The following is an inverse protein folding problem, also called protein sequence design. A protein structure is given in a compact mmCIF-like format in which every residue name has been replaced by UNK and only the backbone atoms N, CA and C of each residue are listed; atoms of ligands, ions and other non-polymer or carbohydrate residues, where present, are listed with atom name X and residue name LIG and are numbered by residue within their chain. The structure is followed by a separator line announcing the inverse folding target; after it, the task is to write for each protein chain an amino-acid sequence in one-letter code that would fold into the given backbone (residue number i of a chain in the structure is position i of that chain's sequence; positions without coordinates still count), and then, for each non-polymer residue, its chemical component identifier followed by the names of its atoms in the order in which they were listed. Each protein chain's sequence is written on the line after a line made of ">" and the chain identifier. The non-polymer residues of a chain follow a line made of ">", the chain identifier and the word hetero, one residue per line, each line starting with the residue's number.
data_IF_122074981783
#
_entry.id   IF_122074981783
#
_cell.length_a   1.000
_cell.length_b   1.000
_cell.length_c   1.000
_cell.angle_alpha   90.00
_cell.angle_beta   90.00
_cell.angle_gamma   90.00
#
_symmetry.space_group_name_H-M   'P 1'
#
loop_
_entity.id
_entity.type
_entity.pdbx_description
1 polymer ?
#
# COMPACT_ATOMS: atom_id res chain seq x y z
N UNK A 1 13.20 20.67 8.13
CA UNK A 1 11.54 21.04 7.83
C UNK A 1 10.94 19.82 7.75
N UNK A 2 9.63 19.93 8.06
CA UNK A 2 8.83 18.50 8.37
C UNK A 2 8.09 18.11 7.09
N UNK A 3 8.02 18.57 6.19
CA UNK A 3 7.58 17.56 4.81
C UNK A 3 8.97 16.92 4.85
N UNK A 4 9.49 17.41 4.29
CA UNK A 4 11.13 17.13 4.08
C UNK A 4 11.79 15.63 4.70
N UNK A 5 11.56 15.80 6.37
CA UNK A 5 11.54 14.57 7.23
C UNK A 5 10.45 13.55 7.38
N UNK A 6 9.43 13.84 6.86
CA UNK A 6 8.08 13.11 6.32
C UNK A 6 8.31 12.44 4.96
N UNK A 7 8.48 13.03 3.77
CA UNK A 7 8.95 12.15 2.70
C UNK A 7 10.14 11.54 2.76
N UNK A 8 11.19 12.00 3.32
CA UNK A 8 12.53 10.73 3.42
C UNK A 8 12.19 9.39 4.40
N UNK A 9 11.54 10.10 5.69
CA UNK A 9 10.98 8.69 6.39
C UNK A 9 10.24 7.95 5.44
N UNK A 10 9.36 8.48 5.09
CA UNK A 10 8.21 7.58 4.43
C UNK A 10 8.82 6.51 2.93
N UNK A 11 9.66 7.55 2.29
CA UNK A 11 10.51 6.99 1.63
C UNK A 11 11.93 5.84 1.88
N UNK A 12 11.89 5.78 3.25
CA UNK A 12 13.22 4.70 3.76
C UNK A 12 12.38 3.67 4.16
N UNK A 13 11.06 4.08 4.53
CA UNK A 13 9.77 2.69 4.82
C UNK A 13 9.62 1.32 4.06
N UNK A 14 9.93 2.19 2.23
CA UNK A 14 9.91 1.31 1.65
C UNK A 14 10.84 0.75 1.25
N UNK A 15 12.13 1.13 1.69
CA UNK A 15 13.60 0.26 1.43
C UNK A 15 13.16 -0.88 2.50
N UNK A 16 12.87 -0.84 3.42
CA UNK A 16 12.69 -1.60 4.99
C UNK A 16 11.32 -2.83 4.38
N UNK A 17 10.42 -2.38 3.72
CA UNK A 17 9.07 -3.23 2.86
C UNK A 17 9.87 -4.30 1.62
N UNK A 18 10.55 -3.25 0.61
CA UNK A 18 11.44 -4.54 0.03
C UNK A 18 12.54 -5.32 0.69
N UNK A 19 13.44 -4.78 2.01
CA UNK A 19 13.30 -6.14 2.97
C UNK A 19 12.85 -7.12 3.87
N UNK A 20 11.53 -7.05 3.49
CA UNK A 20 10.60 -7.88 4.52
C UNK A 20 10.56 -7.47 6.04
N UNK A 21 11.16 -6.08 6.46
CA UNK A 21 11.52 -5.39 7.59
C UNK A 21 10.00 -4.73 8.65
N UNK A 22 8.55 -5.13 7.86
CA UNK A 22 7.64 -4.76 8.50
C UNK A 22 6.98 -3.64 9.57
N UNK A 23 7.85 -4.38 10.83
CA UNK A 23 7.78 -3.34 11.44
C UNK A 23 8.41 -2.37 11.60
N UNK A 24 10.04 -1.92 11.15
CA UNK A 24 10.44 -0.93 10.95
C UNK A 24 9.94 0.32 9.72
N UNK A 25 9.60 -0.56 8.52
CA UNK A 25 9.05 0.39 7.95
C UNK A 25 7.80 0.63 8.40
N UNK A 26 6.53 -0.18 9.28
CA UNK A 26 5.37 0.59 9.80
C UNK A 26 5.88 1.67 10.82
N UNK A 27 6.98 1.76 11.85
CA UNK A 27 7.60 2.97 12.68
C UNK A 27 7.74 4.14 11.42
N UNK A 28 8.71 3.74 10.09
CA UNK A 28 8.64 4.72 9.45
C UNK A 28 7.64 5.52 9.56
N UNK A 29 6.95 4.80 8.62
CA UNK A 29 5.36 5.50 8.34
C UNK A 29 4.88 6.24 8.76
N UNK A 30 4.97 5.53 10.40
CA UNK A 30 3.92 6.05 11.19
C UNK A 30 4.80 7.43 12.04
N UNK A 31 5.68 7.39 11.97
CA UNK A 31 6.35 9.01 12.39
C UNK A 31 6.64 9.70 11.06
N UNK A 32 6.47 9.47 9.83
CA UNK A 32 6.08 10.41 8.52
C UNK A 32 4.34 11.15 9.26
N UNK A 33 3.85 10.08 9.52
CA UNK A 33 2.50 10.26 9.31
C UNK A 33 2.10 11.52 10.81
N UNK A 34 2.80 10.95 11.89
CA UNK A 34 2.81 11.63 12.98
C UNK A 34 3.29 13.64 12.82
N UNK A 35 4.33 13.55 12.17
CA UNK A 35 5.23 14.81 11.46
C UNK A 35 4.23 15.60 10.69
N UNK A 36 3.83 14.94 9.80
CA UNK A 36 2.50 15.39 8.34
C UNK A 36 1.27 15.87 9.33
N UNK A 37 0.86 15.45 10.72
CA UNK A 37 -0.20 15.86 11.63
C UNK A 37 0.14 16.89 12.14
N UNK A 38 1.00 16.60 12.75
CA UNK A 38 1.96 18.02 13.44
C UNK A 38 2.35 19.54 12.72
N UNK A 39 2.24 18.78 11.68
CA UNK A 39 2.73 19.72 10.48
C UNK A 39 1.40 20.84 9.92
N UNK A 40 0.21 20.19 10.01
CA UNK A 40 -0.84 20.59 9.25
C UNK A 40 -1.55 21.63 10.48
N UNK A 41 -1.39 21.46 11.38
CA UNK A 41 -1.77 22.10 12.48
C UNK A 41 -1.21 23.44 12.61
N UNK A 42 0.07 23.91 12.19
CA UNK A 42 0.61 24.35 12.42
C UNK A 42 1.11 25.21 11.03
N UNK A 43 0.68 24.77 9.56
CA UNK A 43 1.27 25.28 8.61
C UNK A 43 0.94 26.79 8.24
N UNK A 44 -0.39 26.90 8.58
CA UNK A 44 -1.28 28.31 8.33
C UNK A 44 -1.11 29.49 9.33
N UNK A 45 -0.13 30.45 8.98
CA UNK A 45 -0.06 31.30 9.74
C UNK A 45 -1.23 32.43 9.71
N UNK A 46 -1.32 33.30 10.63
CA UNK A 46 -2.35 34.24 10.61
C UNK A 46 -1.97 35.57 9.52
N UNK A 47 -0.86 35.71 9.51
CA UNK A 47 -0.42 37.08 8.55
C UNK A 47 0.21 36.43 7.01
N UNK A 48 -0.58 35.20 7.10
CA UNK A 48 -0.06 34.83 5.86
C UNK A 48 -1.04 35.66 4.46
N UNK A 49 -0.74 35.93 3.07
CA UNK A 49 -2.24 36.46 1.93
C UNK A 49 -2.71 35.23 1.68
N UNK A 50 -3.74 35.07 1.68
CA UNK A 50 -4.82 33.72 0.69
C UNK A 50 -4.06 33.14 -0.76
N UNK A 51 -3.07 34.01 -1.30
CA UNK A 51 -2.35 33.00 -2.17
C UNK A 51 -1.22 32.07 -1.69
N UNK A 52 -0.47 32.47 -0.26
CA UNK A 52 0.21 31.76 0.05
C UNK A 52 -0.15 30.58 1.28
N UNK A 53 -1.54 30.66 1.47
CA UNK A 53 -2.31 29.65 2.09
C UNK A 53 -2.25 28.68 1.21
N UNK A 54 -3.20 29.28 -0.13
CA UNK A 54 -3.50 28.11 -1.09
C UNK A 54 -2.15 27.24 -1.57
N UNK A 55 -1.00 28.23 -1.76
CA UNK A 55 0.27 27.39 -2.06
C UNK A 55 0.75 26.34 -1.28
N UNK A 56 0.53 26.66 0.29
CA UNK A 56 1.01 25.66 1.08
C UNK A 56 0.15 24.68 1.51
N UNK A 57 -1.15 25.03 1.34
CA UNK A 57 -2.51 23.73 1.39
C UNK A 57 -2.10 22.78 0.39
N UNK A 58 -2.01 23.15 -0.70
CA UNK A 58 -1.54 22.84 -1.91
C UNK A 58 -0.34 21.48 -1.75
N UNK A 59 1.17 21.87 -1.55
CA UNK A 59 2.03 21.51 -1.32
C UNK A 59 1.69 20.43 0.08
N UNK A 60 0.95 21.14 1.04
CA UNK A 60 0.59 19.53 2.20
C UNK A 60 -0.05 18.39 1.37
N UNK A 61 -1.39 18.82 0.98
CA UNK A 61 -2.11 17.92 0.33
C UNK A 61 -1.76 16.63 -0.51
N UNK A 62 -1.04 16.79 -1.30
CA UNK A 62 0.57 16.52 -2.10
C UNK A 62 0.98 15.63 -1.41
N UNK A 63 1.92 16.12 -0.35
CA UNK A 63 3.04 15.19 0.27
C UNK A 63 2.10 14.27 1.01
N UNK A 64 1.44 14.68 1.43
CA UNK A 64 0.32 14.05 1.98
C UNK A 64 -0.27 12.76 1.45
N UNK A 65 -0.53 12.94 0.29
CA UNK A 65 -0.89 11.85 -0.58
C UNK A 65 -0.03 10.93 -1.25
N UNK A 66 1.57 11.32 -1.28
CA UNK A 66 2.81 10.74 -1.27
C UNK A 66 2.91 9.41 -0.11
N UNK A 67 2.54 10.20 0.91
CA UNK A 67 2.82 9.59 2.16
C UNK A 67 1.31 8.22 2.33
N UNK A 68 0.47 8.84 2.05
CA UNK A 68 -0.59 7.88 1.30
C UNK A 68 -0.49 6.44 1.15
N UNK A 69 0.29 7.17 -0.28
CA UNK A 69 0.57 5.62 -0.91
C UNK A 69 1.33 4.63 -0.51
N UNK A 70 2.50 5.40 0.28
CA UNK A 70 3.65 4.57 0.54
C UNK A 70 2.73 3.40 1.95
N UNK A 71 1.73 4.07 2.70
CA UNK A 71 0.91 3.24 3.53
C UNK A 71 0.14 2.36 2.94
N UNK A 72 0.00 2.37 1.43
CA UNK A 72 -0.79 1.41 1.11
C UNK A 72 -0.24 0.10 0.51
N UNK A 73 0.99 0.80 -0.34
CA UNK A 73 2.09 -0.14 -0.43
C UNK A 73 2.13 -0.79 0.61
N UNK A 74 2.73 -0.32 1.95
CA UNK A 74 3.12 -1.15 2.60
C UNK A 74 1.85 -2.33 2.97
N UNK A 75 0.43 -2.04 3.11
CA UNK A 75 -0.48 -3.03 3.37
C UNK A 75 -0.81 -4.42 2.21
N UNK A 76 -0.31 -3.83 0.55
CA UNK A 76 -0.13 -4.57 -0.43
C UNK A 76 1.10 -5.53 -0.57
N UNK A 77 1.94 -4.79 0.15
CA UNK A 77 3.70 -5.80 0.22
C UNK A 77 3.53 -7.00 1.26
N UNK A 78 2.68 -6.48 2.32
CA UNK A 78 2.49 -7.50 3.74
C UNK A 78 1.22 -8.79 3.35
N UNK A 79 -0.01 -8.05 2.38
CA UNK A 79 -0.57 -9.25 2.23
C UNK A 79 0.30 -9.83 0.97
N UNK A 80 0.89 -9.85 0.11
CA UNK A 80 1.55 -10.82 -0.99
C UNK A 80 2.53 -11.11 -0.55
N UNK A 81 3.66 -10.91 0.08
CA UNK A 81 4.52 -11.25 0.80
C UNK A 81 3.81 -12.59 1.89
N UNK A 82 2.67 -12.52 2.38
CA UNK A 82 2.26 -13.66 3.42
C UNK A 82 1.36 -14.52 2.28
N UNK A 83 0.77 -14.34 1.33
CA UNK A 83 0.59 -15.40 0.17
C UNK A 83 1.51 -15.85 -0.12
N UNK A 84 2.70 -15.76 -0.63
CA UNK A 84 3.76 -16.09 -1.01
C UNK A 84 4.45 -16.89 0.49
N UNK A 85 4.41 -16.73 1.45
CA UNK A 85 4.66 -17.55 2.63
C UNK A 85 3.72 -18.37 2.57
N UNK A 86 2.32 -18.57 2.49
CA UNK A 86 1.40 -19.77 2.57
C UNK A 86 1.71 -20.59 1.54
N UNK A 87 2.22 -20.22 0.35
CA UNK A 87 2.22 -21.11 -0.58
C UNK A 87 3.48 -21.43 -0.93
N UNK A 88 4.74 -21.36 -0.25
CA UNK A 88 5.92 -22.34 -0.09
C UNK A 88 5.56 -23.81 0.71
N UNK A 89 6.43 -24.54 -0.08
CA UNK A 89 6.24 -25.88 0.72
C UNK A 89 7.11 -26.03 2.01
N UNK A 90 6.65 -27.01 3.34
CA UNK A 90 6.85 -26.70 4.73
C UNK A 90 8.43 -27.61 4.78
N UNK A 91 8.46 -28.03 3.65
CA UNK A 91 9.84 -28.93 3.69
C UNK A 91 11.16 -28.12 3.43
N UNK A 92 11.00 -27.17 2.92
CA UNK A 92 12.30 -25.93 2.95
C UNK A 92 12.73 -25.83 4.30
N UNK A 93 13.48 -26.80 4.71
CA UNK A 93 14.71 -26.57 6.67
C UNK A 93 15.84 -25.32 6.05
N UNK A 94 16.22 -25.37 4.53
CA UNK A 94 17.01 -24.26 4.21
C UNK A 94 17.01 -22.91 4.19
N UNK A 95 15.66 -22.99 3.57
CA UNK A 95 14.68 -21.17 4.16
C UNK A 95 14.54 -20.98 5.61
N UNK A 96 13.95 -21.83 5.91
CA UNK A 96 13.65 -21.93 8.01
C UNK A 96 15.11 -21.13 7.98
N UNK A 97 16.05 -22.26 8.55
CA UNK A 97 17.19 -21.77 8.78
C UNK A 97 17.89 -20.12 8.15
N UNK A 98 17.89 -19.82 7.30
CA UNK A 98 18.26 -18.72 6.58
C UNK A 98 17.69 -18.02 7.06
N UNK A 99 16.19 -17.76 7.41
CA UNK A 99 15.05 -16.68 7.82
C UNK A 99 15.66 -16.47 9.04
N UNK A 100 15.58 -17.47 10.13
CA UNK A 100 16.67 -17.54 11.38
C UNK A 100 17.31 -16.50 11.70
N UNK A 101 18.73 -17.00 10.78
CA UNK A 101 19.63 -16.23 10.77
C UNK A 101 19.69 -14.43 10.58
N UNK A 102 18.99 -14.63 8.96
CA UNK A 102 18.99 -12.91 9.35
C UNK A 102 18.01 -12.28 10.14
N UNK A 103 16.93 -13.21 10.17
CA UNK A 103 16.13 -12.29 12.07
C UNK A 103 17.22 -11.63 12.96
N UNK A 104 18.68 -12.57 13.21
CA UNK A 104 19.25 -12.28 14.19
C UNK A 104 19.99 -10.95 13.82
N UNK A 105 20.46 -11.03 12.55
CA UNK A 105 21.22 -10.08 12.30
C UNK A 105 20.28 -8.52 12.08
N UNK A 106 18.85 -8.49 12.07
CA UNK A 106 18.48 -7.45 11.78
C UNK A 106 17.84 -6.84 12.94
N UNK A 107 18.00 -7.38 14.07
CA UNK A 107 17.26 -6.80 15.53
C UNK A 107 18.63 -6.27 15.84
N UNK A 108 19.75 -6.19 15.85
CA UNK A 108 20.61 -4.86 16.02
C UNK A 108 20.75 -3.82 15.33
N UNK A 109 20.20 -3.81 14.09
CA UNK A 109 20.07 -2.80 12.97
C UNK A 109 18.64 -2.34 13.87
N UNK A 110 17.81 -2.64 14.23
CA UNK A 110 16.35 -2.20 14.62
C UNK A 110 16.24 -0.96 15.67
N UNK A 111 17.44 -1.28 16.66
CA UNK A 111 17.44 0.22 17.51
C UNK A 111 18.08 0.84 17.34
N UNK A 112 18.50 1.29 16.26
CA UNK A 112 19.00 2.51 15.87
C UNK A 112 18.53 3.14 14.97
N UNK A 113 17.18 2.37 14.50
CA UNK A 113 16.59 3.43 13.27
C UNK A 113 15.17 4.07 14.29
N UNK A 114 15.16 3.78 15.26
CA UNK A 114 13.68 4.34 16.18
C UNK A 114 13.66 5.50 16.00
N UNK A 115 12.70 6.17 16.68
CA UNK A 115 12.36 7.78 16.76
C UNK A 115 11.95 7.40 18.44
N UNK A 116 12.75 7.36 19.23
CA UNK A 116 11.99 7.16 20.54
C UNK A 116 11.59 8.51 20.94
N UNK A 117 11.58 9.55 20.79
CA UNK A 117 11.17 11.16 21.53
C UNK A 117 10.00 11.03 20.78
N UNK A 118 9.07 9.87 20.13
CA UNK A 118 7.67 9.99 19.23
C UNK A 118 7.09 8.98 19.97
N UNK A 119 5.75 9.39 20.10
CA UNK A 119 4.67 8.28 20.52
C UNK A 119 4.35 8.08 19.40
N UNK A 120 4.01 7.07 19.15
CA UNK A 120 4.11 6.16 17.65
C UNK A 120 3.19 5.20 17.57
N UNK A 121 2.05 4.84 18.75
CA UNK A 121 1.82 3.83 19.33
C UNK A 121 0.06 4.00 18.54
N UNK A 122 -0.33 4.94 18.64
CA UNK A 122 -1.87 5.26 18.16
C UNK A 122 -2.00 4.62 16.54
N UNK A 123 -0.79 4.97 15.75
CA UNK A 123 -0.40 5.20 14.12
C UNK A 123 0.09 3.35 14.16
N UNK A 124 0.74 3.18 14.78
CA UNK A 124 1.40 1.80 14.63
C UNK A 124 -0.10 0.41 15.06
N UNK A 125 -0.70 0.69 15.62
CA UNK A 125 -2.29 -0.04 16.24
C UNK A 125 -2.66 -0.74 14.70
N UNK A 126 -3.01 0.85 13.91
CA UNK A 126 -3.72 0.56 13.13
C UNK A 126 -3.72 -0.46 12.12
N UNK A 127 -2.44 -1.06 11.92
CA UNK A 127 -1.86 -2.20 11.20
C UNK A 127 -1.39 -3.25 11.69
N UNK A 128 -1.32 -4.19 11.18
CA UNK A 128 0.08 -5.34 12.25
C UNK A 128 1.00 -5.24 10.77
N UNK A 129 2.39 -5.53 11.89
CA UNK A 129 3.39 -5.88 10.86
C UNK A 129 4.16 -7.50 10.60
N UNK A 130 2.72 -8.20 11.51
CA UNK A 130 3.22 -9.93 11.16
C UNK A 130 2.51 -10.18 9.91
N UNK A 131 2.71 -11.38 9.69
CA UNK A 131 1.90 -11.77 8.39
C UNK A 131 0.76 -12.50 8.20
N UNK A 132 -0.12 -11.91 7.41
CA UNK A 132 -1.45 -12.80 7.44
C UNK A 132 -1.59 -13.92 7.36
N UNK A 133 -1.86 -14.93 8.51
CA UNK A 133 -2.52 -16.23 7.84
C UNK A 133 -3.78 -16.31 7.83
N UNK A 134 -5.02 -15.51 7.49
CA UNK A 134 -6.47 -15.83 7.97
C UNK A 134 -6.90 -15.12 7.06
N UNK A 135 -8.11 -15.26 6.54
CA UNK A 135 -9.13 -14.34 5.83
C UNK A 135 -8.95 -13.01 6.84
N UNK A 136 -9.77 -13.24 7.64
CA UNK A 136 -9.62 -11.97 8.64
C UNK A 136 -8.93 -11.25 9.29
N UNK A 137 -7.59 -11.39 9.13
CA UNK A 137 -6.44 -10.96 9.46
C UNK A 137 -5.92 -10.51 8.10
N UNK A 138 -6.16 -10.63 6.94
CA UNK A 138 -6.43 -9.80 5.50
C UNK A 138 -7.11 -8.96 5.04
N UNK A 139 -8.38 -9.25 5.33
CA UNK A 139 -9.46 -8.14 5.80
C UNK A 139 -9.28 -6.91 6.59
N UNK A 140 -8.83 -6.88 7.37
CA UNK A 140 -7.98 -5.80 8.09
C UNK A 140 -6.97 -5.03 7.69
N UNK A 141 -6.13 -5.84 6.80
CA UNK A 141 -4.91 -4.51 6.50
C UNK A 141 -5.34 -4.69 4.68
N UNK A 142 -6.36 -5.33 3.93
CA UNK A 142 -7.38 -5.23 3.11
C UNK A 142 -8.48 -3.58 3.67
N UNK A 143 -8.77 -3.23 4.77
CA UNK A 143 -9.55 -2.07 4.43
C UNK A 143 -8.59 -1.10 4.83
N UNK A 144 -7.44 -1.12 5.68
CA UNK A 144 -6.51 -0.15 6.05
C UNK A 144 -5.86 0.25 4.65
N UNK A 145 -5.75 -0.53 3.77
CA UNK A 145 -4.85 -0.25 2.27
C UNK A 145 -6.08 0.42 1.63
N UNK A 146 -7.54 0.40 1.39
CA UNK A 146 -8.49 1.03 1.03
C UNK A 146 -8.41 2.34 1.33
N UNK A 147 -8.42 2.61 2.56
CA UNK A 147 -8.50 4.09 3.56
C UNK A 147 -7.54 4.84 3.00
N UNK A 148 -6.01 4.18 2.63
CA UNK A 148 -5.25 5.12 1.92
C UNK A 148 -5.06 5.61 0.74
N UNK A 149 -5.43 4.67 0.06
CA UNK A 149 -5.91 4.42 -1.75
C UNK A 149 -6.91 5.70 -1.63
N UNK A 150 -8.44 5.72 -1.25
CA UNK A 150 -8.95 6.81 -1.00
C UNK A 150 -8.59 8.42 -0.72
N UNK A 151 -7.64 8.41 0.08
CA UNK A 151 -6.61 9.41 0.64
C UNK A 151 -5.97 9.56 -0.30
N UNK A 152 -4.99 9.09 -1.43
CA UNK A 152 -4.19 9.15 -2.66
C UNK A 152 -5.84 9.79 -3.61
N UNK A 153 -5.94 8.77 -4.27
CA UNK A 153 -7.53 8.99 -5.23
C UNK A 153 -7.74 10.64 -4.94
N UNK A 154 -8.01 11.03 -3.57
CA UNK A 154 -8.76 12.08 -3.19
C UNK A 154 -7.82 13.87 -3.69
N UNK A 155 -6.37 13.05 -3.75
CA UNK A 155 -5.54 14.40 -4.47
C UNK A 155 -5.22 14.21 -6.24
N UNK A 156 -4.68 12.66 -6.52
CA UNK A 156 -4.46 12.14 -7.70
C UNK A 156 -5.19 12.16 -8.07
N UNK A 157 -5.68 13.07 -9.37
CA UNK A 157 -6.84 12.76 -10.46
C UNK A 157 -6.15 12.22 -11.48
N UNK A 158 -7.48 11.86 -12.44
CA UNK A 158 -6.87 11.36 -13.91
C UNK A 158 -6.79 12.69 -14.75
N UNK A 159 -7.65 13.78 -14.78
CA UNK A 159 -7.47 14.68 -15.20
C UNK A 159 -6.04 15.19 -15.38
N UNK A 160 -5.25 15.49 -13.82
CA UNK A 160 -4.15 16.44 -13.72
C UNK A 160 -3.19 15.36 -13.76
N UNK A 161 -3.15 13.98 -13.11
CA UNK A 161 -2.04 13.18 -12.33
C UNK A 161 -2.43 11.76 -13.57
N UNK A 162 -2.87 11.52 -14.90
CA UNK A 162 -3.18 10.19 -15.25
C UNK A 162 -2.57 9.15 -14.60
N UNK A 163 -1.02 9.10 -14.74
CA UNK A 163 0.00 8.06 -14.83
C UNK A 163 -0.11 7.63 -13.10
N UNK A 164 -0.09 8.73 -11.85
CA UNK A 164 -0.46 8.51 -10.60
C UNK A 164 -1.58 8.29 -10.31
N UNK A 165 -2.71 8.56 -11.06
CA UNK A 165 -4.06 8.14 -10.47
C UNK A 165 -4.20 6.23 -11.06
N UNK A 166 -3.52 6.07 -12.41
CA UNK A 166 -3.74 5.19 -12.99
C UNK A 166 -2.78 4.32 -11.88
N UNK A 167 -1.71 4.43 -11.74
CA UNK A 167 -1.27 3.13 -10.15
C UNK A 167 -1.97 2.90 -9.02
N UNK A 168 -3.11 3.74 -8.72
CA UNK A 168 -3.65 4.05 -7.47
C UNK A 168 -4.62 3.35 -7.99
N UNK A 169 -5.26 3.07 -8.78
CA UNK A 169 -6.52 1.99 -9.46
C UNK A 169 -5.81 0.73 -9.57
N UNK A 170 -4.27 0.39 -10.04
CA UNK A 170 -3.95 -0.91 -10.01
C UNK A 170 -3.61 -1.22 -8.96
N UNK A 171 -3.64 -0.54 -7.92
CA UNK A 171 -2.91 -0.79 -6.31
C UNK A 171 -4.52 -1.10 -5.76
N UNK A 172 -5.55 -0.63 -6.32
CA UNK A 172 -7.19 -1.38 -5.69
C UNK A 172 -7.04 -2.37 -6.66
N UNK A 173 -6.90 -3.01 -7.64
CA UNK A 173 -6.97 -3.99 -8.20
C UNK A 173 -5.93 -5.17 -7.54
N UNK A 174 -4.81 -4.91 -7.39
CA UNK A 174 -4.02 -5.49 -6.53
C UNK A 174 -4.67 -5.80 -4.85
N UNK A 175 -5.33 -5.02 -4.40
CA UNK A 175 -5.37 -5.13 -2.87
C UNK A 175 -6.61 -6.32 -3.27
N UNK A 176 -7.78 -6.15 -4.25
CA UNK A 176 -8.23 -7.40 -4.41
C UNK A 176 -7.77 -8.53 -4.85
N UNK A 177 -6.97 -8.67 -5.83
CA UNK A 177 -5.98 -9.75 -5.92
C UNK A 177 -5.64 -10.47 -4.46
N UNK A 178 -4.96 -10.02 -3.90
CA UNK A 178 -4.64 -10.70 -2.65
C UNK A 178 -5.40 -11.14 -1.79
N UNK A 179 -6.57 -10.20 -1.84
CA UNK A 179 -7.84 -10.80 -0.65
C UNK A 179 -8.54 -11.85 -0.85
N UNK A 180 -9.08 -12.17 -2.57
CA UNK A 180 -9.15 -13.08 -2.97
C UNK A 180 -8.83 -14.52 -2.88
N UNK A 181 -7.20 -14.28 -2.46
CA UNK A 181 -6.44 -15.23 -2.12
C UNK A 181 -6.83 -15.97 -0.30
N UNK A 182 -7.15 -15.33 0.18
CA UNK A 182 -7.50 -15.97 1.41
C UNK A 182 -8.52 -16.08 1.44
N UNK A 183 -9.83 -15.50 0.56
CA UNK A 183 -11.18 -15.94 1.11
C UNK A 183 -11.90 -17.41 0.45
N UNK A 184 -11.94 -18.06 1.46
CA UNK A 184 -12.52 -19.59 1.19
C UNK A 184 -13.85 -20.17 0.11
N UNK A 185 -14.90 -18.93 0.38
CA UNK A 185 -15.66 -19.53 -0.20
C UNK A 185 -15.55 -18.73 -1.94
N UNK A 186 -15.68 -19.77 -2.72
CA UNK A 186 -15.29 -19.67 -4.16
C UNK A 186 -16.38 -18.38 -4.99
N UNK A 187 -17.74 -18.20 -4.38
CA UNK A 187 -18.68 -17.55 -4.79
C UNK A 187 -17.90 -15.36 -4.41
N UNK A 188 -17.65 -15.85 -3.12
CA UNK A 188 -16.67 -14.94 -2.83
C UNK A 188 -15.51 -14.38 -3.64
N UNK A 189 -14.36 -14.79 -3.44
CA UNK A 189 -13.35 -15.02 -4.80
C UNK A 189 -13.81 -14.09 -5.89
N UNK A 190 -14.85 -15.46 -6.81
CA UNK A 190 -15.39 -15.25 -8.03
C UNK A 190 -15.97 -13.51 -7.83
N UNK A 191 -16.65 -12.96 -7.00
CA UNK A 191 -17.13 -11.87 -6.46
C UNK A 191 -15.89 -10.06 -6.26
N UNK A 192 -14.73 -10.57 -5.73
CA UNK A 192 -13.25 -10.23 -5.83
C UNK A 192 -12.15 -9.80 -6.69
N UNK A 193 -12.81 -11.12 -7.60
CA UNK A 193 -11.44 -11.12 -8.96
C UNK A 193 -12.53 -10.02 -9.81
N UNK A 194 -13.98 -10.42 -10.05
CA UNK A 194 -14.77 -9.69 -10.88
C UNK A 194 -14.23 -8.02 -10.13
N UNK A 195 -14.67 -7.54 -9.30
CA UNK A 195 -14.00 -6.44 -8.60
C UNK A 195 -12.56 -5.85 -9.77
N UNK A 196 -11.91 -6.43 -9.25
CA UNK A 196 -10.19 -6.39 -9.57
C UNK A 196 -10.50 -5.84 -11.41
N UNK A 197 -11.27 -7.26 -11.88
CA UNK A 197 -11.26 -6.93 -13.55
C UNK A 197 -11.74 -5.63 -13.69
N UNK A 198 -12.88 -4.99 -12.87
CA UNK A 198 -13.68 -3.74 -13.16
C UNK A 198 -12.81 -2.64 -12.85
N UNK A 199 -11.40 -2.62 -12.02
CA UNK A 199 -11.02 -1.03 -11.89
C UNK A 199 -10.06 -1.63 -12.68
N UNK A 200 -9.53 -2.10 -13.50
CA UNK A 200 -8.48 -2.23 -14.89
C UNK A 200 -8.91 -1.84 -15.83
N UNK A 201 -10.11 -2.49 -16.16
CA UNK A 201 -11.39 -2.09 -17.24
C UNK A 201 -11.33 -0.42 -17.45
N UNK A 202 -11.83 -0.08 -16.11
CA UNK A 202 -12.53 1.30 -16.15
C UNK A 202 -11.39 2.23 -16.27
N UNK A 203 -9.54 1.74 -16.03
CA UNK A 203 -8.64 2.21 -16.67
C UNK A 203 -8.49 2.41 -18.11
N UNK A 204 -8.96 1.60 -18.57
CA UNK A 204 -8.91 1.00 -20.00
C UNK A 204 -9.69 1.68 -20.64
N UNK A 205 -10.75 2.03 -20.23
CA UNK A 205 -11.81 2.81 -20.82
C UNK A 205 -11.15 4.58 -20.77
N UNK A 206 -10.30 4.72 -20.32
CA UNK A 206 -10.33 6.03 -19.55
C UNK A 206 -8.96 6.57 -20.54
N UNK A 207 -7.82 5.71 -20.27
CA UNK A 207 -6.62 6.26 -21.00
C UNK A 207 -6.62 5.94 -22.70
N UNK A 208 -5.82 6.87 -23.48
CA UNK A 208 -5.53 6.84 -24.58
C UNK A 208 -4.25 5.55 -24.52
N UNK A 209 -4.61 4.65 -25.62
CA UNK A 209 -3.21 3.61 -25.88
C UNK A 209 -2.59 4.40 -26.34
N UNK A 210 -2.17 5.06 -26.75
CA UNK A 210 -1.27 5.71 -27.55
C UNK A 210 -0.04 6.69 -26.55
N UNK A 211 -0.73 6.89 -25.38
CA UNK A 211 0.26 7.46 -24.43
C UNK A 211 0.67 7.19 -23.81
N UNK A 212 -0.43 5.81 -23.10
CA UNK A 212 -0.15 5.24 -22.13
C UNK A 212 0.00 4.09 -21.84
N UNK A 213 0.24 2.85 -23.51
CA UNK A 213 0.80 1.56 -23.59
C UNK A 213 0.95 1.09 -22.71
N UNK A 214 2.10 1.12 -21.78
CA UNK A 214 2.79 0.27 -20.76
C UNK A 214 1.41 0.53 -19.91
N UNK A 215 0.61 1.02 -19.16
CA UNK A 215 0.43 0.61 -18.12
C UNK A 215 -1.44 -0.09 -18.97
N UNK A 216 -1.80 0.24 -20.31
CA UNK A 216 -2.86 -0.33 -20.53
C UNK A 216 -2.34 -1.49 -21.07
N UNK A 217 -1.22 -2.30 -21.40
CA UNK A 217 -0.97 -3.49 -20.89
C UNK A 217 -0.86 -4.61 -20.24
N UNK A 218 -0.34 -3.62 -18.81
CA UNK A 218 -0.89 -4.03 -17.72
C UNK A 218 -2.30 -4.54 -16.85
N UNK A 219 -3.08 -3.64 -17.81
CA UNK A 219 -4.29 -3.57 -17.64
C UNK A 219 -5.02 -4.71 -18.25
N UNK A 220 -4.85 -4.85 -19.12
CA UNK A 220 -5.35 -6.21 -20.30
C UNK A 220 -4.80 -7.10 -19.66
N UNK A 221 -3.90 -7.60 -19.05
CA UNK A 221 -3.20 -8.46 -18.28
C UNK A 221 -3.40 -8.99 -17.11
N UNK A 222 -3.83 -7.99 -16.55
CA UNK A 222 -4.51 -8.15 -15.25
C UNK A 222 -5.80 -8.48 -15.09
N UNK A 223 -6.90 -7.78 -15.88
CA UNK A 223 -7.90 -8.26 -16.06
C UNK A 223 -8.27 -9.91 -16.56
N UNK A 224 -7.44 -9.81 -17.73
CA UNK A 224 -7.45 -11.27 -18.27
C UNK A 224 -7.47 -12.40 -17.09
N UNK A 225 -6.50 -12.18 -16.44
CA UNK A 225 -6.09 -12.92 -15.10
C UNK A 225 -7.04 -13.17 -14.16
N UNK A 226 -7.81 -12.10 -14.02
CA UNK A 226 -8.73 -11.65 -13.39
C UNK A 226 -10.14 -12.58 -13.56
N UNK A 227 -10.46 -12.64 -14.95
CA UNK A 227 -11.34 -13.49 -15.54
C UNK A 227 -11.06 -14.39 -15.66
N UNK A 228 -9.83 -15.05 -16.03
CA UNK A 228 -9.53 -16.73 -16.04
C UNK A 228 -9.68 -17.00 -14.32
N UNK A 229 -9.64 -16.83 -13.70
CA UNK A 229 -9.61 -16.66 -12.21
C UNK A 229 -10.86 -16.87 -11.52
N UNK A 230 -11.83 -15.92 -12.33
CA UNK A 230 -13.94 -16.13 -12.13
C UNK A 230 -13.87 -17.59 -12.93
N UNK A 231 -13.38 -17.69 -13.78
CA UNK A 231 -13.74 -19.12 -14.43
C UNK A 231 -12.95 -20.47 -13.74
N UNK A 232 -11.89 -20.26 -13.16
CA UNK A 232 -11.37 -21.54 -12.39
C UNK A 232 -12.27 -21.78 -11.79
N UNK A 233 -12.43 -20.78 -10.93
CA UNK A 233 -13.81 -20.97 -9.49
C UNK A 233 -15.27 -21.80 -10.00
N UNK A 234 -15.62 -21.39 -11.83
CA UNK A 234 -17.06 -21.88 -12.21
C UNK A 234 -16.62 -23.58 -12.51
N UNK A 235 -15.71 -23.52 -12.93
CA UNK A 235 -15.17 -25.06 -13.09
C UNK A 235 -15.09 -26.25 -12.31
N UNK A 236 -14.52 -25.73 -11.19
CA UNK A 236 -14.26 -25.96 -10.04
C UNK A 236 -15.62 -26.67 -9.05
N UNK A 237 -16.96 -26.00 -9.39
CA UNK A 237 -17.88 -26.31 -8.61
C UNK A 237 -18.63 -27.26 -9.50
#
# INVERSE_FOLDING_TARGET
>A
DAIDFALNTATLSQFYIGEKRFQEARHHLAAATLIMAEYEVHMLEPEMSEKQRQEVSETFKHRYADVARCWAKYGLYLMHTSKLRLMRDEDDEEAKNLALVLRNLRLVEAEQSRFPSLDLTACENRISCEYCLTFDDAKLVFHFVNEWLDIAKDYYKAEDEATEYSKIMQDYAEAYEHIAFFEENPENQAKMQKRRAKYLEDLLDLLDPIFYMKICRECWYGAGTAHAAVMDVRLDI
#
